data_IF_328938145370
#
_entry.id   IF_328938145370
#
_cell.length_a   1.000
_cell.length_b   1.000
_cell.length_c   1.000
_cell.angle_alpha   90.00
_cell.angle_beta   90.00
_cell.angle_gamma   90.00
#
_symmetry.space_group_name_H-M   'P 1'
#
loop_
_entity.id
_entity.type
_entity.pdbx_description
1 polymer ?
#
# COMPACT_ATOMS: atom_id res chain seq x y z
N UNK A 1 -18.32 -7.00 7.90
CA UNK A 1 -16.70 -5.65 8.60
C UNK A 1 -15.78 -6.84 9.11
N UNK A 2 -15.74 -8.17 9.82
CA UNK A 2 -14.74 -8.80 10.17
C UNK A 2 -13.59 -8.93 9.36
N UNK A 3 -13.99 -9.19 7.90
CA UNK A 3 -13.30 -9.15 6.78
C UNK A 3 -12.01 -8.02 6.11
N UNK A 4 -12.93 -6.88 6.61
CA UNK A 4 -11.87 -5.52 6.31
C UNK A 4 -11.23 -5.33 7.15
N UNK A 5 -11.74 -5.54 8.96
CA UNK A 5 -10.69 -5.62 10.01
C UNK A 5 -9.26 -6.56 9.60
N UNK A 6 -9.91 -8.27 9.33
CA UNK A 6 -9.04 -8.43 9.45
C UNK A 6 -7.31 -8.17 8.13
N UNK A 7 -8.41 -7.55 6.65
CA UNK A 7 -7.42 -7.05 5.86
C UNK A 7 -6.68 -5.92 5.91
N UNK A 8 -7.06 -4.57 6.66
CA UNK A 8 -6.64 -3.80 7.11
C UNK A 8 -5.39 -4.22 8.03
N UNK A 9 -5.40 -5.29 9.15
CA UNK A 9 -4.40 -5.89 9.62
C UNK A 9 -3.30 -6.90 9.47
N UNK A 10 -3.55 -7.32 7.86
CA UNK A 10 -2.91 -8.26 6.86
C UNK A 10 -2.03 -7.09 6.03
N UNK A 11 -2.48 -6.07 5.95
CA UNK A 11 -1.71 -4.92 5.18
C UNK A 11 -1.11 -4.32 5.88
N UNK A 12 -0.93 -3.72 7.46
CA UNK A 12 -0.42 -3.18 8.13
C UNK A 12 0.63 -4.24 8.48
N UNK A 13 0.51 -5.33 8.96
CA UNK A 13 1.61 -6.52 9.11
C UNK A 13 2.66 -6.65 8.21
N UNK A 14 2.27 -6.40 6.57
CA UNK A 14 2.47 -6.26 5.21
C UNK A 14 3.82 -5.45 5.13
N UNK A 15 2.82 -4.25 5.52
CA UNK A 15 3.89 -3.17 5.20
C UNK A 15 4.80 -2.84 6.49
N UNK A 16 4.87 -3.33 7.73
CA UNK A 16 5.69 -3.48 8.46
C UNK A 16 6.72 -4.69 9.03
N UNK A 17 6.27 -5.28 7.67
CA UNK A 17 7.61 -6.34 7.49
C UNK A 17 8.81 -5.93 6.58
N UNK A 18 8.57 -4.14 6.35
CA UNK A 18 9.54 -3.58 5.65
C UNK A 18 10.18 -4.64 4.00
N UNK A 19 9.55 -4.84 3.47
CA UNK A 19 9.88 -5.30 2.10
C UNK A 19 10.76 -6.34 2.22
N UNK A 20 11.12 -7.34 3.10
CA UNK A 20 12.04 -8.09 2.89
C UNK A 20 11.74 -9.54 2.42
N UNK A 21 10.05 -9.24 1.35
CA UNK A 21 9.89 -9.76 0.28
C UNK A 21 10.89 -9.28 -0.72
N UNK A 22 13.02 -9.78 -0.90
CA UNK A 22 13.70 -9.70 -1.47
C UNK A 22 12.52 -9.83 -3.02
N UNK A 23 12.03 -8.55 -3.60
CA UNK A 23 11.70 -8.15 -4.97
C UNK A 23 12.76 -8.38 -6.01
N UNK A 24 13.07 -9.04 -6.67
CA UNK A 24 14.42 -9.63 -7.23
C UNK A 24 13.81 -9.10 -8.72
N UNK A 25 12.85 -9.19 -8.90
CA UNK A 25 12.01 -8.91 -10.35
C UNK A 25 10.97 -7.69 -10.44
N UNK A 26 11.62 -7.05 -11.36
CA UNK A 26 10.55 -5.49 -11.60
C UNK A 26 9.17 -5.74 -12.10
N UNK A 27 8.89 -6.97 -12.72
CA UNK A 27 7.70 -7.68 -12.89
C UNK A 27 6.59 -7.76 -11.85
N UNK A 28 7.33 -8.44 -10.20
CA UNK A 28 7.01 -8.45 -9.13
C UNK A 28 6.66 -7.26 -8.50
N UNK A 29 7.64 -5.94 -8.44
CA UNK A 29 7.73 -4.90 -8.05
C UNK A 29 6.20 -4.75 -8.42
N UNK A 30 6.37 -4.38 -9.88
CA UNK A 30 4.82 -3.53 -10.60
C UNK A 30 3.52 -4.28 -10.65
N UNK A 31 3.50 -5.11 -10.40
CA UNK A 31 2.72 -6.05 -9.74
C UNK A 31 1.86 -5.82 -8.33
N UNK A 32 3.03 -5.80 -7.32
CA UNK A 32 2.64 -5.38 -5.48
C UNK A 32 2.52 -3.84 -6.01
N UNK A 33 2.91 -2.99 -6.66
CA UNK A 33 2.30 -1.44 -7.02
C UNK A 33 1.13 -0.95 -7.12
N UNK A 34 0.65 -1.84 -8.28
CA UNK A 34 -0.74 -2.19 -8.98
C UNK A 34 -1.44 -2.56 -7.75
N UNK A 35 -1.18 -3.41 -7.00
CA UNK A 35 -2.50 -4.04 -5.49
C UNK A 35 -2.21 -2.98 -4.82
N UNK A 36 -1.55 -2.49 -3.94
CA UNK A 36 -1.24 -1.27 -2.96
C UNK A 36 -1.96 -0.10 -3.63
N UNK A 37 -2.03 -0.22 -4.95
CA UNK A 37 -2.74 1.38 -5.59
C UNK A 37 -3.93 0.56 -5.21
N UNK A 38 -4.63 -0.26 -5.59
CA UNK A 38 -6.21 -0.58 -5.76
C UNK A 38 -6.15 -0.82 -4.36
N UNK A 39 -5.47 -0.88 -3.30
CA UNK A 39 -5.80 -1.12 -1.81
C UNK A 39 -5.87 0.98 -0.91
N UNK A 40 -5.29 1.52 -1.55
CA UNK A 40 -5.48 3.11 -2.13
C UNK A 40 -6.34 3.52 -2.21
N UNK A 41 -6.59 3.31 -3.29
CA UNK A 41 -8.24 3.83 -3.79
C UNK A 41 -9.64 3.34 -3.06
N UNK A 42 -9.33 2.05 -2.32
CA UNK A 42 -10.27 1.33 -1.27
C UNK A 42 -10.38 1.67 -0.51
N UNK A 43 -9.25 2.47 0.45
CA UNK A 43 -9.32 2.99 1.85
C UNK A 43 -9.72 4.87 1.66
N UNK A 44 -9.41 5.15 0.29
CA UNK A 44 -10.30 6.56 0.25
C UNK A 44 -11.42 6.22 -0.45
N UNK A 45 -12.01 5.26 -0.47
CA UNK A 45 -13.81 4.83 -0.60
C UNK A 45 -14.04 4.81 0.75
N UNK A 46 -13.47 3.69 1.78
CA UNK A 46 -14.11 3.64 3.12
C UNK A 46 -14.02 4.71 4.08
N UNK A 47 -12.99 5.79 3.92
CA UNK A 47 -12.69 6.92 4.48
C UNK A 47 -13.89 7.95 4.27
N UNK A 48 -14.16 8.07 3.17
CA UNK A 48 -15.31 9.16 2.67
C UNK A 48 -16.75 8.66 3.26
N UNK A 49 -17.01 7.46 3.23
CA UNK A 49 -18.58 6.95 3.94
C UNK A 49 -18.35 7.28 5.40
N UNK A 50 -18.18 8.26 5.85
CA UNK A 50 -17.92 8.58 7.25
C UNK A 50 -19.35 9.14 7.59
N UNK A 51 -19.94 9.45 6.58
CA UNK A 51 -21.14 11.36 7.41
C UNK A 51 -22.29 10.04 7.34
N UNK A 52 -22.50 8.48 6.96
CA UNK A 52 -23.71 7.84 7.59
C UNK A 52 -23.13 7.06 8.53
N UNK A 53 -24.05 7.61 10.17
CA UNK A 53 -24.24 6.77 11.27
C UNK A 53 -23.53 5.29 11.64
N UNK A 54 -22.66 5.32 12.33
CA UNK A 54 -22.44 3.80 12.75
C UNK A 54 -21.84 2.08 11.86
N UNK A 55 -21.35 2.63 10.87
CA UNK A 55 -21.40 1.18 10.38
C UNK A 55 -19.56 0.93 9.96
N UNK A 56 -18.76 1.92 10.68
CA UNK A 56 -17.64 1.44 10.14
C UNK A 56 -16.52 1.63 11.85
N UNK A 57 -16.38 0.60 12.18
CA UNK A 57 -15.69 0.25 13.17
C UNK A 57 -14.07 1.03 12.94
N UNK A 58 -13.84 1.01 11.93
CA UNK A 58 -12.45 1.05 11.28
C UNK A 58 -12.13 2.73 11.51
N UNK A 59 -11.22 2.93 12.98
CA UNK A 59 -11.16 4.75 12.95
C UNK A 59 -10.55 5.18 11.45
N UNK A 60 -10.50 6.66 11.32
CA UNK A 60 -10.04 7.22 10.80
C UNK A 60 -8.60 7.25 10.32
N UNK A 61 -8.07 7.46 11.76
CA UNK A 61 -6.72 6.54 12.13
C UNK A 61 -6.19 5.85 11.41
N UNK A 62 -6.64 4.50 11.81
CA UNK A 62 -5.84 3.37 11.00
C UNK A 62 -5.99 3.59 9.81
N UNK A 63 -6.67 4.01 8.59
CA UNK A 63 -6.71 4.03 7.46
C UNK A 63 -5.56 5.48 7.15
N UNK A 64 -5.52 6.54 7.78
CA UNK A 64 -4.83 7.50 7.53
C UNK A 64 -3.45 6.99 7.72
N UNK A 65 -3.02 6.57 8.89
CA UNK A 65 -1.94 5.62 8.85
C UNK A 65 -1.67 4.38 7.69
N UNK A 66 -2.67 3.31 7.59
CA UNK A 66 -2.20 2.24 6.35
C UNK A 66 -1.60 3.46 4.66
N UNK A 67 -2.71 4.51 4.86
CA UNK A 67 -2.01 5.24 3.42
C UNK A 67 -1.02 5.90 3.50
N UNK A 68 -0.53 6.08 4.82
CA UNK A 68 0.69 6.64 4.92
C UNK A 68 1.68 5.62 4.93
N UNK A 69 1.54 4.53 4.67
CA UNK A 69 2.45 3.45 4.60
C UNK A 69 2.81 3.49 3.66
N UNK A 70 1.58 2.99 3.13
CA UNK A 70 1.49 2.72 1.39
C UNK A 70 1.92 3.40 0.57
N UNK A 71 1.93 5.28 0.70
CA UNK A 71 2.89 6.03 -0.13
C UNK A 71 4.19 5.68 0.13
N UNK A 72 4.49 6.00 1.48
CA UNK A 72 5.90 5.62 2.02
C UNK A 72 6.24 4.42 0.98
N UNK A 73 6.19 3.56 1.31
CA UNK A 73 6.20 2.29 0.39
C UNK A 73 6.36 2.31 -1.21
N UNK A 74 5.16 2.74 -1.78
CA UNK A 74 5.58 3.35 -3.41
C UNK A 74 6.83 3.92 -3.58
N UNK A 75 6.81 4.97 -2.76
CA UNK A 75 7.65 5.52 -3.36
C UNK A 75 9.17 5.17 -3.30
N UNK A 76 9.80 4.58 -2.11
CA UNK A 76 11.03 3.82 -2.05
C UNK A 76 11.02 2.78 -3.10
N UNK A 77 10.10 1.97 -3.24
CA UNK A 77 10.02 1.15 -4.75
C UNK A 77 10.03 1.96 -6.13
N UNK A 78 9.26 3.09 -5.95
CA UNK A 78 9.40 3.63 -7.32
C UNK A 78 10.93 4.91 -7.11
N UNK A 79 11.37 4.76 -6.57
CA UNK A 79 12.54 4.93 -6.54
C UNK A 79 13.71 4.28 -7.02
N UNK A 80 13.36 2.88 -6.37
CA UNK A 80 14.18 2.10 -6.96
C UNK A 80 13.99 1.44 -8.11
N UNK A 81 12.96 1.66 -8.84
CA UNK A 81 12.25 1.00 -10.02
C UNK A 81 13.25 2.21 -10.93
N UNK A 82 13.11 3.37 -10.58
CA UNK A 82 13.78 4.63 -11.58
C UNK A 82 15.61 4.80 -11.32
N UNK A 83 15.95 4.10 -10.11
CA UNK A 83 17.47 4.09 -10.03
C UNK A 83 17.62 2.98 -10.80
N UNK A 84 16.56 1.22 -10.97
CA UNK A 84 17.05 0.27 -12.14
C UNK A 84 16.61 0.43 -13.61
N UNK A 85 15.99 1.47 -13.70
CA UNK A 85 15.98 2.04 -15.59
C UNK A 85 17.37 2.91 -15.78
N UNK A 86 17.60 3.79 -14.81
CA UNK A 86 18.59 4.97 -15.01
C UNK A 86 19.42 4.42 -14.82
N UNK A 87 19.90 3.08 -14.21
CA UNK A 87 21.74 1.93 -14.66
C UNK A 87 21.46 1.76 -15.76
N UNK A 88 20.40 1.66 -16.82
CA UNK A 88 20.64 0.47 -18.19
C UNK A 88 21.07 2.07 -19.54
N UNK A 89 22.03 3.00 -18.91
CA UNK A 89 22.60 3.58 -20.19
C UNK A 89 24.24 3.75 -19.87
N UNK A 90 25.01 2.49 -20.03
CA UNK A 90 26.23 2.11 -20.07
C UNK A 90 26.91 0.60 -21.00
N UNK A 91 26.42 0.68 -21.77
CA UNK A 91 27.62 0.27 -23.06
C UNK A 91 26.88 -0.61 -24.38
#
# INVERSE_FOLDING_TARGET
LQSRDWFLGFVERFLDSDGDTTLSDNGQIAGMLTQLKSVNDWLDEIGLTKDEEESCQISAETIDRLRKKIYEYLLTHVESAAAALSGGSQS
#
